data_IF_852968583768
#
_entry.id   IF_852968583768
#
_cell.length_a   1.000
_cell.length_b   1.000
_cell.length_c   1.000
_cell.angle_alpha   90.00
_cell.angle_beta   90.00
_cell.angle_gamma   90.00
#
_symmetry.space_group_name_H-M   'P 1'
#
loop_
_entity.id
_entity.type
_entity.pdbx_description
1 polymer ?
#
# COMPACT_ATOMS: atom_id res chain seq x y z
N UNK A 1 3.65 9.30 -14.24
CA UNK A 1 4.00 9.62 -15.85
C UNK A 1 2.62 8.78 -16.40
N UNK A 2 1.83 7.67 -16.20
CA UNK A 2 0.57 7.10 -15.84
C UNK A 2 1.34 5.96 -17.17
N UNK A 3 -0.03 5.26 -17.90
CA UNK A 3 0.94 4.31 -18.94
C UNK A 3 0.80 5.47 -19.76
N UNK A 4 2.28 5.04 -20.34
CA UNK A 4 2.86 5.76 -21.66
C UNK A 4 2.42 7.13 -21.73
N UNK A 5 2.47 7.84 -20.83
CA UNK A 5 2.84 9.27 -21.04
C UNK A 5 1.25 9.96 -21.18
N UNK A 6 0.24 8.95 -20.88
CA UNK A 6 -1.52 9.60 -21.44
C UNK A 6 -1.52 11.02 -20.15
N UNK A 7 -1.76 10.58 -19.05
CA UNK A 7 -1.70 11.79 -17.67
C UNK A 7 -0.80 12.46 -17.99
N UNK A 8 0.52 13.03 -18.47
CA UNK A 8 1.06 13.95 -19.30
C UNK A 8 0.40 14.64 -20.31
N UNK A 9 0.16 13.96 -21.08
CA UNK A 9 -0.87 14.54 -22.23
C UNK A 9 -1.96 15.01 -22.33
N UNK A 10 -2.55 14.66 -21.22
CA UNK A 10 -3.91 15.35 -21.34
C UNK A 10 -3.60 16.21 -19.89
N UNK A 11 -2.91 16.78 -19.03
CA UNK A 11 -2.61 17.61 -18.46
C UNK A 11 -1.88 18.89 -19.45
N UNK A 12 -1.05 18.06 -19.89
CA UNK A 12 -0.47 19.20 -21.07
C UNK A 12 -1.99 20.17 -21.84
N UNK A 13 -2.72 19.15 -22.09
CA UNK A 13 -4.29 19.45 -23.38
C UNK A 13 -4.97 20.58 -22.56
N UNK A 14 -5.14 20.37 -21.11
CA UNK A 14 -5.78 21.19 -20.55
C UNK A 14 -5.24 22.11 -19.94
N UNK A 15 -4.40 22.33 -19.86
CA UNK A 15 -3.39 23.50 -18.66
C UNK A 15 -2.54 24.32 -20.33
N UNK A 16 -2.65 23.86 -21.14
CA UNK A 16 -1.49 24.05 -21.85
C UNK A 16 0.01 24.69 -21.93
N UNK A 17 -0.02 23.69 -20.66
CA UNK A 17 1.37 23.91 -20.26
C UNK A 17 2.38 22.80 -20.26
N UNK A 18 3.66 22.94 -20.85
CA UNK A 18 5.01 21.97 -21.61
C UNK A 18 4.77 21.62 -20.23
N UNK A 19 5.22 20.13 -19.79
CA UNK A 19 5.82 19.33 -18.67
C UNK A 19 7.34 18.47 -19.29
N UNK A 20 8.07 18.51 -18.66
CA UNK A 20 9.06 17.62 -18.68
C UNK A 20 9.23 16.82 -17.31
N UNK A 21 9.85 15.64 -17.47
CA UNK A 21 9.81 14.79 -16.44
C UNK A 21 11.68 14.30 -16.39
N UNK A 22 12.36 14.59 -16.06
CA UNK A 22 13.60 13.76 -15.71
C UNK A 22 13.77 12.71 -15.11
N UNK A 23 14.78 11.89 -15.43
CA UNK A 23 14.69 10.80 -14.88
C UNK A 23 15.12 10.35 -13.09
N UNK A 24 15.39 11.40 -12.92
CA UNK A 24 15.98 12.09 -11.27
C UNK A 24 14.36 12.45 -10.73
N UNK A 25 13.60 12.50 -11.13
CA UNK A 25 11.73 12.95 -10.90
C UNK A 25 11.88 14.00 -10.67
N UNK A 26 12.77 15.06 -11.19
CA UNK A 26 12.71 16.48 -11.39
C UNK A 26 11.07 16.81 -12.36
N UNK A 27 10.40 17.46 -12.17
CA UNK A 27 9.14 18.19 -12.96
C UNK A 27 9.58 19.11 -13.33
N UNK A 28 9.85 19.72 -14.28
CA UNK A 28 9.89 21.25 -15.15
C UNK A 28 8.41 21.44 -15.88
N UNK A 29 8.01 22.49 -15.58
CA UNK A 29 6.37 23.13 -16.09
C UNK A 29 6.84 24.56 -16.78
N UNK A 30 6.40 24.38 -17.97
CA UNK A 30 6.74 25.63 -18.85
C UNK A 30 5.66 26.26 -19.28
N UNK A 31 4.96 27.43 -18.97
CA UNK A 31 3.82 27.77 -19.75
C UNK A 31 3.79 29.17 -20.11
N UNK A 32 3.07 30.28 -20.93
CA UNK A 32 3.42 31.37 -21.62
C UNK A 32 2.77 31.98 -20.68
N UNK A 33 1.81 31.77 -19.39
CA UNK A 33 1.04 32.35 -18.34
C UNK A 33 1.53 31.66 -16.63
N UNK A 34 1.65 32.49 -16.05
CA UNK A 34 1.92 32.08 -14.65
C UNK A 34 0.45 31.38 -13.99
N UNK A 35 -0.92 31.38 -14.56
CA UNK A 35 -2.22 30.95 -14.14
C UNK A 35 -2.09 29.45 -15.03
N UNK A 36 -1.19 29.36 -16.09
CA UNK A 36 -1.46 28.21 -16.25
C UNK A 36 -0.07 27.12 -15.37
N UNK A 37 0.98 27.73 -15.26
CA UNK A 37 1.71 27.50 -14.17
C UNK A 37 1.08 26.70 -12.78
N UNK A 38 0.56 27.81 -12.06
CA UNK A 38 -0.20 27.53 -11.34
C UNK A 38 -1.09 26.07 -11.38
N UNK A 39 -2.14 25.95 -12.60
CA UNK A 39 -2.85 25.21 -12.56
C UNK A 39 -2.37 24.12 -12.89
N UNK A 40 -1.41 23.41 -13.68
CA UNK A 40 -0.69 22.67 -14.02
C UNK A 40 0.14 22.01 -12.47
N UNK A 41 0.60 23.00 -11.70
CA UNK A 41 1.19 22.97 -10.43
C UNK A 41 0.39 22.00 -9.86
N UNK A 42 -0.81 22.74 -9.62
CA UNK A 42 -1.99 22.03 -8.42
C UNK A 42 -2.35 20.72 -8.88
N UNK A 43 -2.64 20.56 -10.24
CA UNK A 43 -3.23 19.68 -10.78
C UNK A 43 -2.06 18.57 -10.86
N UNK A 44 -0.74 18.66 -10.55
CA UNK A 44 0.63 17.71 -10.86
C UNK A 44 0.90 17.31 -9.13
N UNK A 45 0.38 18.45 -8.38
CA UNK A 45 0.56 18.05 -6.90
C UNK A 45 -1.19 17.38 -6.70
N UNK A 46 -1.97 17.26 -7.28
CA UNK A 46 -3.38 16.75 -6.35
C UNK A 46 -3.04 15.12 -7.05
N UNK A 47 -2.00 14.92 -8.23
CA UNK A 47 -1.69 13.38 -9.01
C UNK A 47 -0.89 12.75 -7.61
N UNK A 48 0.06 13.86 -7.49
CA UNK A 48 1.05 13.44 -6.41
C UNK A 48 0.89 12.99 -4.63
N UNK A 49 0.12 13.97 -4.84
CA UNK A 49 0.02 13.63 -3.07
C UNK A 49 -0.10 12.25 -2.61
N UNK A 50 0.61 12.41 -2.11
CA UNK A 50 1.59 11.09 -1.26
C UNK A 50 0.88 10.82 -0.63
N UNK A 51 0.26 9.10 -0.79
CA UNK A 51 -0.71 8.23 0.24
C UNK A 51 -0.54 8.69 1.38
N UNK A 52 -1.53 8.59 2.28
CA UNK A 52 -1.47 9.25 3.83
C UNK A 52 -1.44 7.77 4.40
N UNK A 53 -0.31 7.70 5.02
CA UNK A 53 -0.10 5.82 5.41
C UNK A 53 -1.79 5.95 6.86
N UNK A 54 -2.27 5.06 6.75
CA UNK A 54 -3.46 4.37 7.58
C UNK A 54 -4.52 5.32 6.86
N UNK A 55 -4.55 5.75 5.52
CA UNK A 55 -6.12 5.80 4.61
C UNK A 55 -6.20 4.94 3.69
N UNK A 56 -7.98 4.85 3.77
CA UNK A 56 -8.53 3.39 2.87
C UNK A 56 -8.56 4.39 1.41
N UNK A 57 -7.80 3.38 0.90
CA UNK A 57 -8.16 3.77 -0.78
C UNK A 57 -8.95 2.54 -1.32
N UNK A 58 -9.76 2.88 -2.26
CA UNK A 58 -9.92 2.02 -3.57
C UNK A 58 -9.79 1.66 -4.82
N UNK A 59 -9.45 0.45 -4.65
CA UNK A 59 -8.24 -0.27 -5.91
C UNK A 59 -8.85 -1.13 -6.67
N UNK A 60 -8.20 -1.34 -7.72
CA UNK A 60 -8.21 -2.61 -8.71
C UNK A 60 -7.19 -3.42 -8.74
N UNK A 61 -7.55 -5.07 -8.38
CA UNK A 61 -6.61 -6.06 -8.37
C UNK A 61 -6.08 -6.22 -10.02
N UNK A 62 -4.73 -5.91 -10.25
CA UNK A 62 -3.94 -6.15 -11.72
C UNK A 62 -3.73 -7.70 -11.70
N UNK A 63 -3.49 -7.91 -10.79
CA UNK A 63 -2.83 -9.64 -10.81
C UNK A 63 -2.88 -10.16 -9.29
N UNK A 64 -2.96 -11.49 -9.35
CA UNK A 64 -3.23 -12.41 -8.14
C UNK A 64 -1.91 -12.95 -8.51
N UNK A 65 -1.25 -13.10 -7.39
CA UNK A 65 -0.07 -14.45 -7.14
C UNK A 65 -0.28 -15.31 -5.75
N UNK A 66 0.58 -16.25 -5.93
CA UNK A 66 0.61 -17.19 -4.99
C UNK A 66 0.55 -16.88 -3.30
N UNK A 67 1.43 -15.79 -3.16
CA UNK A 67 1.65 -15.02 -1.96
C UNK A 67 0.82 -13.91 -1.72
N UNK A 68 -0.12 -12.94 -2.20
CA UNK A 68 -0.95 -11.87 -2.27
C UNK A 68 -1.52 -11.41 -3.90
N UNK A 69 -2.00 -10.58 -3.63
CA UNK A 69 -2.21 -9.63 -5.11
C UNK A 69 -1.61 -7.93 -4.87
N UNK A 70 -1.98 -7.85 -6.30
CA UNK A 70 -1.29 -6.24 -6.83
C UNK A 70 -2.67 -5.84 -6.94
N UNK A 71 -2.92 -4.44 -6.45
CA UNK A 71 -3.71 -4.06 -6.41
C UNK A 71 -3.20 -2.45 -6.74
N UNK A 72 -4.10 -1.84 -7.95
CA UNK A 72 -3.75 -0.62 -7.90
C UNK A 72 -4.94 0.66 -7.56
N UNK A 73 -4.38 0.99 -6.31
CA UNK A 73 -5.48 1.82 -5.37
C UNK A 73 -5.27 3.55 -5.91
N UNK A 74 -4.14 3.75 -6.09
CA UNK A 74 -4.11 5.52 -6.69
C UNK A 74 -2.76 5.30 -7.43
N UNK A 75 -3.09 6.07 -9.06
CA UNK A 75 -2.08 6.66 -9.56
C UNK A 75 -1.31 5.33 -10.60
N UNK A 76 0.26 5.56 -10.28
CA UNK A 76 1.35 4.74 -11.32
C UNK A 76 1.91 3.52 -10.37
N UNK A 77 1.71 3.82 -9.05
CA UNK A 77 2.79 2.71 -8.09
C UNK A 77 1.24 1.28 -7.75
N UNK A 78 1.72 0.34 -8.16
CA UNK A 78 0.77 -0.57 -7.63
C UNK A 78 1.41 -1.28 -6.07
N UNK A 79 0.19 -1.73 -5.27
CA UNK A 79 0.02 -1.47 -3.67
C UNK A 79 0.25 -3.14 -4.36
N UNK A 80 1.32 -3.91 -3.03
CA UNK A 80 0.95 -5.55 -2.79
C UNK A 80 0.55 -6.23 -1.11
N UNK A 81 -0.60 -6.39 -1.42
CA UNK A 81 -1.25 -6.81 -0.44
C UNK A 81 -0.83 -8.88 -0.19
N UNK A 82 -0.36 -8.79 1.27
CA UNK A 82 -0.06 -10.14 0.92
C UNK A 82 -1.02 -11.21 1.73
N UNK A 83 -1.05 -12.33 1.28
CA UNK A 83 -2.16 -13.28 1.62
C UNK A 83 -2.25 -13.27 3.19
N UNK A 84 -1.49 -13.22 3.86
CA UNK A 84 -1.68 -12.89 5.49
C UNK A 84 -2.70 -11.41 5.79
N UNK A 85 -2.50 -10.86 4.83
CA UNK A 85 -3.20 -9.36 5.07
C UNK A 85 -4.52 -9.04 4.13
N UNK A 86 -5.27 -10.32 3.27
CA UNK A 86 -6.21 -10.25 2.69
C UNK A 86 -7.59 -10.68 3.54
N UNK A 87 -7.62 -11.71 4.41
CA UNK A 87 -8.71 -11.93 5.22
C UNK A 87 -7.91 -12.71 6.87
N UNK A 88 -8.41 -11.94 7.61
CA UNK A 88 -8.18 -12.94 9.18
C UNK A 88 -8.32 -14.25 9.04
N UNK A 89 -9.27 -14.88 8.42
CA UNK A 89 -9.24 -15.96 7.77
C UNK A 89 -7.75 -16.80 7.12
N UNK A 90 -7.54 -18.10 7.70
CA UNK A 90 -6.52 -18.91 6.45
C UNK A 90 -6.37 -18.89 5.28
N UNK A 91 -6.53 -17.85 4.39
CA UNK A 91 -6.58 -18.07 2.70
C UNK A 91 -5.54 -19.09 2.90
N UNK A 92 -6.18 -20.34 1.92
CA UNK A 92 -4.66 -21.48 1.13
C UNK A 92 -4.66 -20.65 -0.17
N UNK A 93 -5.28 -19.96 -1.16
CA UNK A 93 -5.08 -19.28 -2.34
C UNK A 93 -5.52 -18.35 -2.41
N UNK A 94 -4.98 -16.98 -3.02
CA UNK A 94 -5.98 -15.49 -2.71
C UNK A 94 -6.12 -15.52 -3.65
N UNK A 95 -6.52 -16.55 -4.87
CA UNK A 95 -7.07 -16.39 -6.10
C UNK A 95 -8.29 -16.46 -5.93
N UNK A 96 -8.73 -17.42 -5.04
CA UNK A 96 -10.01 -17.51 -4.39
C UNK A 96 -11.22 -16.59 -3.49
N UNK A 97 -10.27 -15.75 -3.53
CA UNK A 97 -10.62 -14.70 -2.87
C UNK A 97 -10.84 -12.95 -3.65
N UNK A 98 -9.86 -13.47 -4.62
CA UNK A 98 -9.67 -11.98 -5.18
C UNK A 98 -9.72 -12.46 -6.62
N UNK A 99 -10.33 -11.82 -7.50
CA UNK A 99 -10.38 -11.95 -8.90
C UNK A 99 -9.69 -11.07 -9.65
N UNK A 100 -9.07 -11.35 -11.10
CA UNK A 100 -8.51 -10.00 -11.60
C UNK A 100 -8.91 -9.25 -12.30
N UNK A 101 -9.42 -7.57 -11.78
CA UNK A 101 -10.29 -6.51 -12.32
C UNK A 101 -10.95 -6.23 -10.93
N UNK A 102 -11.37 -7.01 -10.06
CA UNK A 102 -12.13 -6.94 -8.95
C UNK A 102 -11.76 -5.40 -8.58
N UNK A 103 -12.72 -4.52 -7.87
CA UNK A 103 -12.46 -3.63 -7.02
C UNK A 103 -13.02 -3.94 -5.56
N UNK A 104 -11.77 -3.22 -4.69
CA UNK A 104 -11.29 -3.92 -3.11
C UNK A 104 -10.89 -2.66 -2.53
N UNK A 105 -11.62 -2.65 -1.56
CA UNK A 105 -10.80 -0.94 -0.48
C UNK A 105 -9.82 -1.79 0.51
N UNK A 106 -8.40 -1.03 0.45
CA UNK A 106 -7.07 -1.47 0.93
C UNK A 106 -6.68 -0.13 1.52
N UNK A 107 -6.26 -0.30 2.59
CA UNK A 107 -5.56 0.87 3.78
C UNK A 107 -4.34 0.46 3.58
N UNK A 108 -3.41 2.01 2.92
CA UNK A 108 -2.37 1.89 3.19
C UNK A 108 -1.42 2.15 4.22
N UNK A 109 -0.56 1.01 4.50
CA UNK A 109 0.15 0.67 5.70
C UNK A 109 1.42 1.16 5.87
N UNK A 110 2.37 1.73 4.15
CA UNK A 110 3.47 2.48 3.89
C UNK A 110 3.93 1.87 3.08
N UNK A 111 5.41 2.51 2.38
CA UNK A 111 6.01 1.81 1.68
C UNK A 111 7.24 1.24 2.16
N UNK A 112 7.67 -0.25 1.57
CA UNK A 112 8.80 -1.00 2.09
C UNK A 112 10.35 -0.26 1.18
N UNK A 113 11.04 -0.35 2.13
CA UNK A 113 12.26 0.15 1.28
C UNK A 113 12.92 -0.01 -0.48
N UNK A 114 11.75 -1.13 -1.03
CA UNK A 114 12.29 -1.39 -2.56
C UNK A 114 11.06 -0.80 -3.13
N UNK A 115 10.54 0.57 -2.49
CA UNK A 115 9.52 1.20 -3.52
C UNK A 115 8.39 0.28 -3.48
N UNK A 116 7.76 -0.25 -2.59
CA UNK A 116 6.44 -1.15 -3.23
C UNK A 116 5.78 -0.73 -1.95
N UNK A 117 4.39 -0.44 -1.95
CA UNK A 117 3.42 0.33 -1.39
C UNK A 117 3.03 -1.27 -0.73
N UNK A 118 2.88 -1.23 1.02
CA UNK A 118 2.19 -2.38 1.47
C UNK A 118 0.52 -1.93 1.66
N UNK A 119 0.08 -2.70 1.70
CA UNK A 119 -1.65 -2.99 1.62
C UNK A 119 -2.23 -3.98 2.49
N UNK A 120 -3.30 -3.55 3.18
CA UNK A 120 -4.03 -4.82 3.66
C UNK A 120 -5.46 -4.54 3.43
N UNK A 121 -6.08 -5.30 3.34
CA UNK A 121 -7.54 -5.96 3.00
C UNK A 121 -8.00 -6.27 4.78
N UNK A 122 -7.56 -6.68 5.29
CA UNK A 122 -8.35 -7.29 6.60
C UNK A 122 -9.05 -6.59 7.89
N UNK A 123 -8.29 -5.14 7.82
CA UNK A 123 -8.60 -4.09 8.66
C UNK A 123 -9.73 -3.07 8.15
N UNK A 124 -9.97 -3.57 6.83
CA UNK A 124 -11.02 -2.13 5.87
C UNK A 124 -12.32 -2.94 5.65
N UNK A 125 -13.56 -2.83 6.16
CA UNK A 125 -14.76 -3.17 5.50
C UNK A 125 -14.98 -3.38 4.42
N UNK A 126 -15.26 -3.83 3.67
CA UNK A 126 -15.24 -3.50 2.03
C UNK A 126 -16.67 -3.26 1.68
N UNK A 127 -17.76 -3.45 2.39
CA UNK A 127 -19.14 -2.93 2.40
C UNK A 127 -18.84 -1.14 2.50
N UNK A 128 -18.78 -0.82 4.10
CA UNK A 128 -18.88 0.20 4.27
C UNK A 128 -17.50 1.49 4.21
N UNK A 129 -16.54 0.66 3.76
CA UNK A 129 -15.46 0.92 3.83
C UNK A 129 -14.57 2.06 5.16
N UNK A 130 -15.25 1.49 6.23
CA UNK A 130 -14.73 2.05 7.18
C UNK A 130 -13.56 1.28 7.82
N UNK A 131 -12.47 1.73 8.45
CA UNK A 131 -11.19 1.52 9.53
C UNK A 131 -12.18 0.89 10.75
N UNK A 132 -11.99 -0.67 10.95
CA UNK A 132 -12.46 -1.32 11.41
C UNK A 132 -11.03 -2.09 12.59
N UNK A 133 -10.29 -1.20 12.50
CA UNK A 133 -9.04 -1.94 13.21
C UNK A 133 -8.81 -2.10 14.52
N UNK A 134 -9.57 -0.63 14.85
CA UNK A 134 -10.21 -0.73 16.70
C UNK A 134 -10.92 -1.75 16.82
N UNK A 135 -11.87 -2.22 16.34
CA UNK A 135 -12.80 -2.89 16.82
C UNK A 135 -12.43 -4.64 16.69
N UNK A 136 -11.40 -4.85 15.59
CA UNK A 136 -10.83 -5.99 15.34
C UNK A 136 -10.07 -6.39 16.53
N UNK A 137 -8.57 -5.13 17.20
CA UNK A 137 -8.25 -5.38 17.68
C UNK A 137 -9.10 -5.51 19.45
N UNK A 138 -10.32 -4.30 19.61
CA UNK A 138 -11.29 -4.72 20.48
C UNK A 138 -11.67 -6.31 20.79
N UNK A 139 -12.04 -6.79 20.15
CA UNK A 139 -12.71 -8.03 19.90
C UNK A 139 -10.88 -9.24 20.32
N UNK A 140 -10.46 -8.75 19.54
CA UNK A 140 -9.07 -9.76 20.15
C UNK A 140 -8.61 -9.77 21.81
N UNK A 141 -8.45 -8.41 21.69
CA UNK A 141 -8.31 -8.66 23.38
C UNK A 141 -9.05 -8.57 23.95
N UNK A 142 -10.55 -8.90 24.44
CA UNK A 142 -11.64 -9.63 24.91
C UNK A 142 -11.21 -11.25 24.82
N UNK A 143 -10.56 -11.57 23.67
CA UNK A 143 -10.40 -13.63 23.15
C UNK A 143 -8.81 -13.56 24.20
N UNK A 144 -8.29 -12.58 24.40
CA UNK A 144 -6.47 -12.63 24.85
C UNK A 144 -5.73 -12.62 23.89
N UNK A 145 -6.11 -12.54 22.50
CA UNK A 145 -5.14 -12.33 21.90
C UNK A 145 -4.00 -10.99 21.50
N UNK A 146 -3.36 -11.43 20.88
CA UNK A 146 -2.52 -9.92 20.56
C UNK A 146 -2.83 -9.08 19.99
N UNK A 147 -2.98 -8.25 20.13
CA UNK A 147 -3.28 -7.15 18.60
C UNK A 147 -2.76 -7.02 17.55
N UNK A 148 -3.59 -6.28 16.29
CA UNK A 148 -2.93 -6.91 14.88
C UNK A 148 -1.97 -5.33 14.95
N UNK A 149 -0.51 -5.62 14.84
CA UNK A 149 0.11 -5.15 14.95
C UNK A 149 0.02 -4.48 13.04
N UNK A 150 0.37 -2.87 12.95
CA UNK A 150 0.62 -2.63 11.53
C UNK A 150 1.98 -3.38 10.81
N UNK A 151 2.21 -4.60 11.29
CA UNK A 151 3.38 -5.43 10.89
C UNK A 151 3.82 -5.50 9.74
N UNK A 152 4.80 -4.24 9.67
CA UNK A 152 5.42 -3.92 8.24
C UNK A 152 6.19 -5.05 8.02
N UNK A 153 6.36 -6.21 8.08
CA UNK A 153 7.06 -7.33 7.81
C UNK A 153 8.23 -7.61 8.80
N UNK A 154 8.57 -7.68 9.81
CA UNK A 154 9.82 -7.77 10.53
C UNK A 154 9.63 -9.82 11.03
N UNK A 155 10.54 -10.37 10.24
CA UNK A 155 10.28 -11.67 11.15
C UNK A 155 10.38 -11.55 12.45
N UNK A 156 9.79 -11.87 13.69
CA UNK A 156 10.65 -11.47 14.92
C UNK A 156 12.22 -12.43 15.00
N UNK A 157 13.11 -11.62 14.91
CA UNK A 157 14.46 -11.87 15.12
C UNK A 157 14.25 -13.14 16.75
N UNK A 158 14.65 -14.64 16.06
CA UNK A 158 14.30 -15.63 16.72
C UNK A 158 15.58 -15.12 17.66
N UNK A 159 15.18 -14.28 18.86
CA UNK A 159 16.46 -14.62 19.82
C UNK A 159 16.69 -16.54 20.40
N UNK A 160 17.44 -16.73 19.27
CA UNK A 160 17.67 -18.22 19.70
C UNK A 160 18.35 -18.61 21.13
N UNK A 161 17.39 -18.89 21.67
CA UNK A 161 17.92 -19.61 23.13
C UNK A 161 18.74 -20.50 23.02
N UNK A 162 19.87 -20.89 24.07
CA UNK A 162 20.98 -22.00 24.21
C UNK A 162 22.14 -21.50 24.49
N UNK A 163 22.89 -21.73 25.20
CA UNK A 163 23.08 -22.84 26.17
C UNK A 163 22.62 -23.18 27.59
N UNK A 164 21.91 -23.90 27.85
CA UNK A 164 22.15 -23.92 29.43
C UNK A 164 22.99 -25.37 29.32
N UNK A 165 24.15 -24.79 30.25
CA UNK A 165 25.39 -26.21 30.29
C UNK A 165 25.26 -26.15 31.76
N UNK A 166 24.40 -27.48 32.71
CA UNK A 166 23.84 -27.95 33.61
C UNK A 166 25.23 -28.15 34.68
N UNK A 167 25.95 -28.04 35.69
CA UNK A 167 27.35 -28.57 36.71
C UNK A 167 26.95 -29.82 35.93
N UNK A 168 28.25 -29.86 36.12
CA UNK A 168 29.40 -31.99 36.34
C UNK A 168 29.82 -31.86 38.19
N UNK A 169 29.59 -32.27 38.55
CA UNK A 169 29.94 -32.80 39.57
C UNK A 169 31.63 -32.93 40.13
N UNK A 170 32.04 -32.67 41.25
CA UNK A 170 33.30 -33.66 42.08
C UNK A 170 34.52 -33.25 41.00
N UNK A 171 35.61 -32.85 41.51
CA UNK A 171 36.34 -33.41 42.35
C UNK A 171 37.30 -32.10 43.82
#
# INVERSE_FOLDING_TARGET
>A
IGTGGKIIREIVEKTGAKINIEDDGTVKIAASDQEKIDAAKNWISSIVSEPEPGTIYSGKVVKVVDFGAFVNFFGAKDGLVHVSQISLERVANPADVLTEGQEVKVKFLGMDDRGKTKLSMKVVDQETGEDITDKINAERAERGEAPLSDDTGGRPKREGGGDRDRGRSRR
#
